data_IF_823780550050
#
_entry.id   IF_823780550050
#
_cell.length_a   1.000
_cell.length_b   1.000
_cell.length_c   1.000
_cell.angle_alpha   90.00
_cell.angle_beta   90.00
_cell.angle_gamma   90.00
#
_symmetry.space_group_name_H-M   'P 1'
#
loop_
_entity.id
_entity.type
_entity.pdbx_description
1 polymer ?
#
# COMPACT_ATOMS: atom_id res chain seq x y z
N UNK A 1 15.47 17.85 -3.62
CA UNK A 1 14.91 16.73 -3.71
C UNK A 1 13.74 16.17 -3.12
N UNK A 2 13.32 15.16 -4.12
CA UNK A 2 11.54 14.24 -3.72
C UNK A 2 11.91 12.87 -2.80
N UNK A 3 11.26 13.11 -2.25
CA UNK A 3 11.53 11.89 -1.33
C UNK A 3 10.13 11.09 -1.48
N UNK A 4 9.55 9.85 -1.99
CA UNK A 4 8.01 9.25 -2.08
C UNK A 4 8.45 7.85 -1.73
N UNK A 5 7.00 7.99 -0.38
CA UNK A 5 6.98 6.61 0.31
C UNK A 5 5.17 6.44 -0.50
N UNK A 6 4.93 4.89 0.35
CA UNK A 6 3.57 4.53 0.07
C UNK A 6 2.66 4.50 1.22
N UNK A 7 3.36 4.95 2.76
CA UNK A 7 2.47 4.77 3.82
C UNK A 7 2.72 5.80 4.57
N UNK A 8 2.04 6.50 5.23
CA UNK A 8 1.62 7.62 5.97
C UNK A 8 2.93 7.35 7.36
N UNK A 9 2.76 6.03 8.09
CA UNK A 9 3.87 6.19 9.15
C UNK A 9 5.33 6.37 8.89
N UNK A 10 5.52 5.84 7.33
CA UNK A 10 7.05 6.14 6.92
C UNK A 10 7.32 7.81 6.36
N UNK A 11 6.57 8.61 6.50
CA UNK A 11 6.87 10.01 6.48
C UNK A 11 7.38 10.65 7.92
N UNK A 12 6.78 10.11 9.01
CA UNK A 12 7.38 10.51 9.80
C UNK A 12 8.63 9.93 10.58
N UNK A 13 9.20 8.73 10.01
CA UNK A 13 10.51 8.14 10.51
C UNK A 13 11.70 8.84 9.60
N UNK A 14 11.23 9.14 8.23
CA UNK A 14 12.12 9.76 6.72
C UNK A 14 12.25 11.09 7.90
N UNK A 15 11.40 11.78 7.93
CA UNK A 15 11.24 13.00 8.35
C UNK A 15 12.56 13.16 9.65
N UNK A 16 12.14 12.51 10.37
CA UNK A 16 13.70 12.36 11.75
C UNK A 16 14.54 11.96 10.75
N UNK A 17 15.04 11.13 9.24
CA UNK A 17 16.01 10.58 8.99
C UNK A 17 16.75 11.85 8.74
N UNK A 18 16.09 12.87 7.76
CA UNK A 18 16.46 13.89 7.33
C UNK A 18 17.03 14.93 8.43
N UNK A 19 16.00 15.18 9.45
CA UNK A 19 16.62 15.82 10.68
C UNK A 19 18.49 15.36 11.33
N UNK A 20 18.19 14.16 10.70
CA UNK A 20 19.73 13.94 11.11
C UNK A 20 20.80 13.68 10.13
N UNK A 21 20.14 14.33 8.92
CA UNK A 21 21.44 14.09 7.90
C UNK A 21 20.76 15.17 6.46
N UNK A 22 21.79 16.59 6.38
CA UNK A 22 20.91 17.74 5.63
C UNK A 22 21.52 17.11 4.17
N UNK A 23 21.82 16.43 3.62
CA UNK A 23 21.68 15.90 2.65
C UNK A 23 20.92 14.76 2.05
N UNK A 24 19.91 14.83 2.91
CA UNK A 24 19.07 13.97 2.74
C UNK A 24 17.54 15.14 2.73
N UNK A 25 18.04 16.34 2.61
CA UNK A 25 17.17 17.65 2.35
C UNK A 25 16.10 17.74 1.48
N UNK A 26 14.50 17.45 1.59
CA UNK A 26 13.60 17.58 0.57
C UNK A 26 12.18 17.13 1.14
N UNK A 27 11.40 17.00 0.39
CA UNK A 27 10.34 17.38 0.42
C UNK A 27 9.66 15.66 0.64
N UNK A 28 9.14 15.19 1.80
CA UNK A 28 8.40 13.98 1.82
C UNK A 28 7.28 14.10 1.24
N UNK A 29 6.62 12.92 -0.03
CA UNK A 29 5.14 12.63 -0.32
C UNK A 29 5.34 11.70 -0.70
N UNK A 30 3.20 11.18 0.32
CA UNK A 30 2.84 9.65 -0.35
C UNK A 30 2.32 9.93 -1.09
N UNK A 31 1.85 8.71 -1.65
CA UNK A 31 1.04 7.63 -2.74
C UNK A 31 0.54 7.43 -1.64
N UNK A 32 -0.98 7.51 -1.41
CA UNK A 32 -1.85 6.95 -0.54
C UNK A 32 -2.69 5.53 -1.05
N UNK A 33 -2.78 5.35 -1.67
CA UNK A 33 -3.84 4.41 -2.39
C UNK A 33 -3.02 3.32 -2.73
N UNK A 34 -3.41 1.93 -2.08
CA UNK A 34 -3.20 0.79 -1.74
C UNK A 34 -3.80 -0.03 -3.20
N UNK A 35 -2.58 0.28 -4.13
CA UNK A 35 -3.02 -0.56 -5.23
C UNK A 35 -2.52 -2.17 -5.06
N UNK A 36 -2.28 -2.85 -4.34
CA UNK A 36 -2.05 -4.24 -4.39
C UNK A 36 -3.66 -4.91 -3.90
N UNK A 37 -4.65 -3.69 -4.10
CA UNK A 37 -6.45 -4.33 -3.64
C UNK A 37 -7.22 -3.73 -4.67
N UNK A 38 -8.03 -4.28 -5.09
CA UNK A 38 -9.06 -3.35 -6.41
C UNK A 38 -8.80 -3.32 -7.28
N UNK A 39 -9.64 -2.31 -8.02
CA UNK A 39 -9.58 -3.11 -9.51
C UNK A 39 -8.56 -2.16 -10.29
N UNK A 40 -7.68 -2.38 -11.10
CA UNK A 40 -7.06 -1.69 -12.02
C UNK A 40 -7.06 -1.93 -13.61
N UNK A 41 -8.06 -2.15 -13.92
CA UNK A 41 -8.29 -1.78 -15.75
C UNK A 41 -8.52 -0.58 -15.86
N UNK A 42 -7.65 0.09 -16.98
CA UNK A 42 -7.96 1.52 -17.26
C UNK A 42 -7.34 2.64 -16.13
N UNK A 43 -6.18 1.81 -15.47
CA UNK A 43 -6.32 2.82 -14.15
C UNK A 43 -5.24 3.94 -14.35
N UNK A 44 -4.89 4.52 -16.05
CA UNK A 44 -4.36 5.56 -16.26
C UNK A 44 -5.20 6.34 -16.71
N UNK A 45 -6.75 5.90 -16.99
CA UNK A 45 -7.62 6.90 -18.04
C UNK A 45 -8.64 7.22 -17.02
N UNK A 46 -9.51 8.34 -17.27
CA UNK A 46 -11.14 8.55 -16.72
C UNK A 46 -11.50 7.56 -16.16
N UNK A 47 -12.05 6.31 -16.87
CA UNK A 47 -13.21 5.57 -16.55
C UNK A 47 -12.44 4.50 -15.43
N UNK A 48 -11.81 4.08 -15.58
CA UNK A 48 -10.92 3.49 -14.51
C UNK A 48 -10.14 3.97 -13.34
N UNK A 49 -10.08 5.27 -13.22
CA UNK A 49 -10.21 6.37 -12.47
C UNK A 49 -10.98 6.33 -11.06
N UNK A 50 -11.94 6.57 -11.85
CA UNK A 50 -13.15 6.64 -11.20
C UNK A 50 -14.14 5.09 -11.15
N UNK A 51 -13.81 4.42 -11.71
CA UNK A 51 -14.09 2.83 -11.00
C UNK A 51 -13.56 2.38 -9.85
N UNK A 52 -11.98 2.64 -9.70
CA UNK A 52 -11.21 2.42 -8.45
C UNK A 52 -11.72 3.26 -7.26
N UNK A 53 -12.35 5.06 -7.73
CA UNK A 53 -12.49 5.69 -6.85
C UNK A 53 -13.75 4.89 -6.26
N UNK A 54 -15.36 4.82 -6.86
CA UNK A 54 -16.02 4.15 -6.45
C UNK A 54 -15.83 2.79 -5.71
N UNK A 55 -14.87 1.98 -6.26
CA UNK A 55 -14.88 0.68 -5.63
C UNK A 55 -14.51 1.20 -3.74
N UNK A 56 -13.34 2.10 -3.80
CA UNK A 56 -13.13 2.44 -2.28
C UNK A 56 -14.24 2.81 -1.67
N UNK A 57 -15.55 3.70 -2.51
CA UNK A 57 -16.59 4.74 -1.74
C UNK A 57 -17.45 3.04 -1.32
N UNK A 58 -17.38 1.80 -1.96
CA UNK A 58 -18.13 0.80 -1.90
C UNK A 58 -17.38 0.23 -0.57
N UNK A 59 -16.12 -0.14 -0.35
CA UNK A 59 -15.60 -1.01 0.59
C UNK A 59 -15.14 0.19 1.59
N UNK A 60 -15.21 1.63 2.02
CA UNK A 60 -15.20 2.11 3.20
C UNK A 60 -16.71 2.83 3.37
N UNK A 61 -17.76 2.32 2.54
CA UNK A 61 -19.06 2.30 2.90
C UNK A 61 -19.63 1.63 4.34
N UNK A 62 -20.01 2.91 5.49
CA UNK A 62 -20.68 2.60 6.65
C UNK A 62 -19.65 1.94 7.46
N UNK A 63 -18.80 2.16 6.99
CA UNK A 63 -17.00 1.57 8.06
C UNK A 63 -16.36 2.77 8.95
N UNK A 64 -15.18 2.17 9.48
CA UNK A 64 -14.25 3.30 10.26
C UNK A 64 -13.90 4.52 9.47
N UNK A 65 -13.77 4.29 8.27
CA UNK A 65 -13.16 5.26 7.18
C UNK A 65 -13.80 5.84 6.37
N UNK A 66 -15.34 5.69 5.92
CA UNK A 66 -16.56 6.23 5.50
C UNK A 66 -16.10 7.83 5.15
N UNK A 67 -15.51 8.85 6.39
CA UNK A 67 -15.07 10.18 6.19
C UNK A 67 -14.06 10.43 4.91
N UNK A 68 -13.05 9.35 5.05
CA UNK A 68 -12.07 9.81 4.00
C UNK A 68 -12.21 9.46 2.97
N UNK A 69 -13.32 8.92 2.51
CA UNK A 69 -13.84 9.24 0.51
C UNK A 69 -14.90 10.53 0.54
N UNK A 70 -15.71 10.80 1.55
CA UNK A 70 -15.94 12.03 1.40
C UNK A 70 -15.51 13.46 1.43
N UNK A 71 -14.13 14.14 2.19
CA UNK A 71 -13.64 14.50 1.89
C UNK A 71 -12.23 14.93 0.92
N UNK A 72 -12.69 14.13 -0.12
CA UNK A 72 -11.69 14.18 -1.47
C UNK A 72 -10.15 14.57 -1.09
N UNK A 73 -9.76 14.10 -0.02
CA UNK A 73 -8.30 14.21 0.31
C UNK A 73 -7.44 13.23 -0.22
N UNK A 74 -7.14 11.60 -0.70
CA UNK A 74 -6.78 11.44 -1.96
C UNK A 74 -7.35 11.53 -3.07
N UNK A 75 -6.04 12.03 -3.53
CA UNK A 75 -5.77 11.97 -5.55
C UNK A 75 -4.38 12.07 -5.74
N UNK A 76 -4.11 10.35 -5.76
CA UNK A 76 -2.34 10.34 -6.29
C UNK A 76 -2.35 10.85 -7.64
N UNK A 77 -3.53 11.03 -8.43
CA UNK A 77 -3.60 11.49 -9.97
C UNK A 77 -2.41 13.00 -9.97
N UNK A 78 -3.43 13.62 -8.84
CA UNK A 78 -2.85 14.92 -8.87
C UNK A 78 -1.66 14.91 -8.48
N UNK A 79 -1.26 14.14 -7.21
CA UNK A 79 0.03 14.51 -6.68
C UNK A 79 0.94 13.98 -8.04
N UNK A 80 1.26 12.91 -8.89
CA UNK A 80 1.34 12.39 -10.05
C UNK A 80 1.72 13.43 -10.97
N UNK A 81 0.75 14.55 -10.94
CA UNK A 81 0.51 15.40 -12.28
C UNK A 81 1.54 17.11 -11.78
N UNK A 82 1.55 17.23 -10.18
CA UNK A 82 2.32 18.17 -9.96
C UNK A 82 3.39 17.40 -10.05
N UNK A 83 4.02 16.62 -9.24
CA UNK A 83 5.95 15.76 -9.50
C UNK A 83 6.21 16.24 -10.58
N UNK A 84 5.41 15.42 -11.83
CA UNK A 84 5.94 15.67 -13.13
C UNK A 84 5.97 17.26 -13.56
N UNK A 85 4.84 17.60 -13.35
CA UNK A 85 5.28 18.95 -13.36
C UNK A 85 6.45 19.98 -12.97
N UNK A 86 6.86 19.60 -11.34
CA UNK A 86 7.44 19.92 -10.98
C UNK A 86 8.92 19.59 -11.54
N UNK A 87 8.97 18.17 -11.93
CA UNK A 87 10.59 17.95 -12.10
C UNK A 87 10.57 18.26 -13.97
N UNK A 88 9.76 18.95 -14.93
CA UNK A 88 10.31 19.75 -15.97
C UNK A 88 10.40 21.11 -15.66
N UNK A 89 10.17 21.87 -14.69
CA UNK A 89 10.30 22.96 -14.55
C UNK A 89 11.84 23.43 -13.75
N UNK A 90 12.69 22.10 -13.03
CA UNK A 90 13.39 22.35 -12.73
C UNK A 90 14.42 20.47 -13.21
N UNK A 91 14.93 20.88 -13.81
CA UNK A 91 16.13 20.24 -14.16
C UNK A 91 17.22 19.27 -13.16
N UNK A 92 17.53 20.04 -12.13
CA UNK A 92 17.90 19.67 -11.20
C UNK A 92 17.36 18.85 -10.23
N UNK A 93 16.02 18.39 -10.12
CA UNK A 93 15.21 17.88 -9.08
C UNK A 93 15.39 16.98 -9.60
N UNK A 94 15.12 15.82 -8.62
CA UNK A 94 15.57 14.36 -8.29
C UNK A 94 14.16 13.67 -7.29
N UNK A 95 14.25 12.76 -7.81
CA UNK A 95 13.13 11.74 -7.06
C UNK A 95 13.67 10.58 -6.48
N UNK A 96 13.29 10.53 -4.88
CA UNK A 96 13.49 9.26 -4.37
C UNK A 96 12.93 8.81 -4.09
N UNK A 97 12.36 7.47 -4.76
CA UNK A 97 11.63 6.29 -4.28
C UNK A 97 11.65 5.36 -3.22
N UNK A 98 11.20 5.21 -2.20
CA UNK A 98 11.64 4.26 -0.70
C UNK A 98 10.37 3.41 -1.00
N UNK A 99 11.16 2.33 -1.04
CA UNK A 99 9.78 0.84 -1.20
C UNK A 99 10.83 -0.18 -0.50
N UNK A 100 9.85 -0.58 0.74
CA UNK A 100 10.03 -1.88 1.35
C UNK A 100 9.41 -3.16 0.55
N UNK A 101 10.22 -4.18 1.45
CA UNK A 101 10.10 -5.63 1.01
C UNK A 101 7.86 -6.24 1.18
N UNK A 102 7.05 -5.48 0.27
CA UNK A 102 5.79 -5.64 0.77
C UNK A 102 5.41 -5.42 -0.45
N UNK A 103 3.70 -5.57 -0.62
CA UNK A 103 2.85 -5.26 -1.64
C UNK A 103 2.36 -4.02 -2.14
N UNK A 104 2.41 -3.16 -1.08
CA UNK A 104 1.95 -1.78 -1.34
C UNK A 104 2.74 -1.26 -1.92
N UNK A 105 4.18 -1.06 -1.26
CA UNK A 105 5.25 -0.50 -1.82
C UNK A 105 5.38 -0.66 -3.39
N UNK A 106 5.08 -1.98 -2.87
CA UNK A 106 5.76 -2.56 -4.84
C UNK A 106 4.75 -2.03 -6.26
N UNK A 107 3.22 -2.05 -5.10
CA UNK A 107 2.31 -1.75 -6.31
C UNK A 107 2.47 -0.26 -6.66
N UNK A 108 2.28 0.33 -5.53
CA UNK A 108 2.45 1.93 -5.76
C UNK A 108 3.78 2.46 -6.58
N UNK A 109 4.74 1.83 -6.15
CA UNK A 109 6.03 1.67 -7.22
C UNK A 109 5.77 1.42 -8.40
N UNK A 110 5.22 0.54 -9.24
CA UNK A 110 4.67 0.12 -10.31
C UNK A 110 3.73 1.23 -11.17
N UNK A 111 2.33 1.36 -9.99
CA UNK A 111 2.00 2.52 -10.88
C UNK A 111 1.98 4.00 -11.02
N UNK A 112 3.44 4.33 -9.98
CA UNK A 112 4.07 5.65 -9.96
C UNK A 112 5.26 6.18 -11.20
N UNK A 113 5.90 4.42 -11.58
CA UNK A 113 6.73 4.52 -13.15
C UNK A 113 6.43 5.30 -13.91
N UNK A 114 5.14 4.88 -14.76
CA UNK A 114 4.14 5.24 -15.50
C UNK A 114 4.52 6.59 -15.84
N UNK A 115 4.60 7.85 -14.76
CA UNK A 115 4.30 8.77 -14.62
C UNK A 115 5.81 9.37 -15.06
N UNK A 116 6.55 8.84 -14.13
CA UNK A 116 8.64 8.94 -14.68
C UNK A 116 9.38 8.39 -15.28
N UNK A 117 9.20 7.79 -16.55
CA UNK A 117 9.71 8.01 -17.37
C UNK A 117 10.72 8.32 -18.13
N UNK A 118 10.00 9.70 -18.37
CA UNK A 118 10.48 11.20 -18.92
C UNK A 118 12.27 11.42 -18.31
N UNK A 119 11.79 11.18 -17.08
CA UNK A 119 12.88 12.07 -15.80
C UNK A 119 13.93 10.76 -16.02
N UNK A 120 13.99 9.85 -16.58
CA UNK A 120 15.23 9.41 -16.33
C UNK A 120 16.79 9.40 -16.12
N UNK A 121 17.56 9.30 -15.29
CA UNK A 121 18.72 9.13 -14.77
C UNK A 121 18.57 10.64 -13.68
N UNK A 122 17.08 11.14 -13.37
CA UNK A 122 16.74 12.14 -12.10
C UNK A 122 16.02 10.80 -11.23
N UNK A 123 15.11 9.59 -11.12
CA UNK A 123 14.50 9.05 -10.66
C UNK A 123 15.18 8.07 -10.13
N UNK A 124 15.50 8.01 -8.80
CA UNK A 124 16.52 7.02 -7.79
C UNK A 124 15.21 5.97 -6.96
N UNK A 125 15.86 5.15 -6.94
CA UNK A 125 14.92 3.86 -6.18
C UNK A 125 16.21 3.49 -5.09
N UNK A 126 15.42 3.52 -3.59
CA UNK A 126 15.77 2.66 -2.70
C UNK A 126 14.85 1.76 -2.15
N UNK A 127 15.61 0.54 -2.38
CA UNK A 127 14.23 -1.25 -2.30
C UNK A 127 14.94 -1.87 -1.34
N UNK A 128 14.14 -1.85 -0.34
CA UNK A 128 14.49 -2.47 0.97
C UNK A 128 14.66 -4.36 0.68
N UNK A 129 15.13 -4.93 -0.47
CA UNK A 129 15.03 -6.30 -1.02
C UNK A 129 15.50 -7.02 0.16
N UNK A 130 15.02 -7.73 1.14
CA UNK A 130 15.87 -8.36 2.42
C UNK A 130 17.25 -7.74 2.70
N UNK A 131 17.06 -6.34 3.06
CA UNK A 131 18.33 -5.84 3.80
C UNK A 131 18.22 -5.59 5.20
N UNK A 132 19.47 -6.14 5.70
CA UNK A 132 19.49 -6.57 7.13
C UNK A 132 19.24 -5.06 7.77
N UNK A 133 18.95 -4.99 9.06
CA UNK A 133 18.77 -3.47 10.06
C UNK A 133 18.96 -3.99 11.16
N UNK A 134 19.57 -2.40 12.08
CA UNK A 134 20.00 -3.18 12.99
C UNK A 134 18.70 -2.17 14.09
N UNK A 135 18.26 -3.07 14.88
CA UNK A 135 16.73 -2.00 15.65
C UNK A 135 17.61 -1.34 17.38
N UNK A 136 16.71 -1.06 18.28
CA UNK A 136 17.26 -0.36 18.95
C UNK A 136 18.13 -1.10 19.91
N UNK A 137 17.86 -2.23 19.78
CA UNK A 137 18.48 -2.90 20.65
C UNK A 137 20.26 -3.56 20.28
N UNK A 138 20.20 -3.56 18.82
CA UNK A 138 21.58 -3.62 18.69
C UNK A 138 21.14 -5.50 17.82
N UNK A 139 19.80 -6.12 17.42
CA UNK A 139 19.81 -6.87 16.87
C UNK A 139 19.33 -6.73 15.36
N UNK A 140 19.69 -7.80 15.05
CA UNK A 140 19.71 -7.42 13.07
C UNK A 140 18.10 -8.51 13.16
N UNK A 141 17.58 -7.88 12.32
CA UNK A 141 16.24 -8.00 11.86
C UNK A 141 15.92 -7.59 10.22
N UNK A 142 14.93 -7.60 9.47
CA UNK A 142 14.55 -7.56 7.89
C UNK A 142 13.29 -6.70 7.96
N UNK A 143 13.57 -5.42 7.96
CA UNK A 143 11.88 -4.76 7.99
C UNK A 143 11.08 -5.18 6.80
N UNK A 144 9.28 -5.30 7.23
CA UNK A 144 8.42 -5.19 5.88
C UNK A 144 8.05 -4.08 5.54
N UNK A 145 8.25 -2.89 6.63
CA UNK A 145 7.84 -1.53 6.40
C UNK A 145 8.93 -0.95 6.65
N UNK A 146 8.84 1.06 5.78
CA UNK A 146 9.84 1.68 6.08
C UNK A 146 10.02 1.86 7.44
N UNK A 147 8.68 2.23 7.80
CA UNK A 147 8.54 2.66 9.54
C UNK A 147 9.05 1.94 10.58
N UNK A 148 9.31 0.65 10.50
CA UNK A 148 9.90 -0.22 11.31
C UNK A 148 11.36 0.09 11.21
N UNK A 149 11.95 1.14 10.34
CA UNK A 149 13.65 1.19 10.65
C UNK A 149 13.66 2.57 11.85
N UNK A 150 14.60 1.99 12.41
CA UNK A 150 15.25 3.64 12.99
C UNK A 150 15.76 4.57 12.52
N UNK A 151 15.32 5.73 12.58
CA UNK A 151 15.91 7.10 11.73
C UNK A 151 17.22 6.61 11.21
N UNK A 152 17.76 6.73 12.52
CA UNK A 152 19.52 6.68 12.61
C UNK A 152 19.82 5.58 11.29
N UNK A 153 19.61 4.46 11.14
CA UNK A 153 19.86 3.77 10.04
C UNK A 153 19.88 3.85 8.53
N UNK A 154 18.55 5.12 8.66
CA UNK A 154 18.68 5.74 7.00
C UNK A 154 19.81 6.09 6.29
N UNK A 155 20.84 6.86 7.40
CA UNK A 155 22.17 7.12 7.20
C UNK A 155 23.29 5.93 6.04
N UNK A 156 22.79 5.09 6.73
CA UNK A 156 23.21 3.96 5.98
C UNK A 156 22.55 3.22 4.76
N UNK A 157 21.65 3.42 4.56
CA UNK A 157 20.52 2.90 3.63
C UNK A 157 20.41 3.90 2.43
N UNK A 158 20.51 5.09 2.49
CA UNK A 158 20.96 5.96 1.48
C UNK A 158 21.70 5.51 0.36
N UNK A 159 23.16 4.87 0.95
CA UNK A 159 24.21 4.63 0.16
C UNK A 159 23.28 4.10 -0.90
N UNK A 160 22.57 2.75 -0.63
CA UNK A 160 21.97 1.95 -1.70
C UNK A 160 20.72 2.52 -2.16
N UNK A 161 20.84 3.81 -2.63
CA UNK A 161 19.75 4.43 -3.53
C UNK A 161 20.83 4.35 -4.36
N UNK A 162 19.72 3.74 -5.72
CA UNK A 162 20.84 4.35 -7.31
C UNK A 162 19.38 4.55 -8.22
N UNK A 163 20.17 5.12 -9.25
CA UNK A 163 19.21 5.24 -10.41
C UNK A 163 18.76 3.84 -10.97
N UNK A 164 16.64 4.55 -11.05
CA UNK A 164 16.02 3.53 -11.95
C UNK A 164 17.10 3.30 -13.55
N UNK A 165 17.27 1.98 -13.67
CA UNK A 165 17.61 1.57 -15.22
C UNK A 165 16.79 1.82 -15.93
N UNK A 166 17.05 2.18 -17.35
CA UNK A 166 15.96 1.75 -18.51
C UNK A 166 15.61 0.91 -18.55
N UNK A 167 16.45 -0.47 -18.41
CA UNK A 167 15.24 -1.55 -18.65
C UNK A 167 14.29 -1.72 -17.58
N UNK A 168 14.32 -0.75 -16.42
CA UNK A 168 13.43 -1.01 -15.37
C UNK A 168 12.34 0.23 -15.72
N UNK A 169 12.78 1.24 -16.44
CA UNK A 169 11.73 1.66 -16.84
C UNK A 169 11.16 1.01 -18.27
N UNK A 170 11.49 0.12 -18.46
CA UNK A 170 10.62 -0.28 -20.01
C UNK A 170 9.82 -1.56 -19.38
N UNK A 171 10.44 -2.74 -18.77
CA UNK A 171 9.88 -3.44 -18.03
C UNK A 171 8.76 -3.37 -17.04
N UNK A 172 9.02 -2.66 -16.07
CA UNK A 172 7.97 -2.68 -14.95
C UNK A 172 6.76 -1.83 -15.01
N UNK A 173 6.78 -0.93 -16.29
CA UNK A 173 5.41 -0.99 -16.50
C UNK A 173 4.48 -1.59 -18.19
N UNK A 174 5.37 -2.71 -18.40
CA UNK A 174 4.50 -3.53 -18.35
C UNK A 174 4.04 -4.43 -18.12
N UNK A 175 4.95 -4.92 -16.81
CA UNK A 175 4.61 -6.01 -16.15
C UNK A 175 3.36 -5.22 -15.53
N UNK A 176 3.31 -4.15 -15.05
CA UNK A 176 2.46 -3.56 -14.05
C UNK A 176 1.02 -3.65 -15.24
N UNK A 177 1.04 -2.62 -16.29
CA UNK A 177 0.22 -2.75 -17.56
C UNK A 177 -0.29 -4.11 -17.49
N UNK A 178 0.37 -5.22 -17.93
CA UNK A 178 -0.21 -7.08 -17.75
C UNK A 178 -1.30 -7.39 -16.29
N UNK A 179 -0.63 -6.84 -15.05
CA UNK A 179 -1.35 -6.91 -14.35
C UNK A 179 -2.81 -6.56 -13.65
N UNK A 180 -2.72 -5.05 -14.69
CA UNK A 180 -4.01 -4.41 -14.66
C UNK A 180 -4.95 -4.80 -15.65
N UNK A 181 -4.49 -5.86 -16.70
CA UNK A 181 -5.43 -6.42 -17.37
C UNK A 181 -6.64 -7.12 -17.15
N UNK A 182 -5.67 -8.27 -16.19
CA UNK A 182 -6.19 -9.46 -16.18
C UNK A 182 -7.13 -9.60 -14.81
N UNK A 183 -8.11 -8.26 -14.14
CA UNK A 183 -9.05 -7.71 -13.85
C UNK A 183 -9.34 -8.79 -12.15
N UNK A 184 -8.35 -8.98 -11.70
CA UNK A 184 -8.42 -9.67 -10.38
C UNK A 184 -7.88 -8.55 -9.44
N UNK A 185 -8.70 -8.65 -7.97
CA UNK A 185 -9.10 -7.94 -6.98
C UNK A 185 -7.84 -7.71 -5.95
N UNK A 186 -6.77 -8.79 -5.96
CA UNK A 186 -5.42 -8.78 -5.11
C UNK A 186 -4.28 -9.47 -5.19
N UNK A 187 -3.10 -8.12 -5.16
CA UNK A 187 -2.25 -8.56 -5.30
C UNK A 187 -1.01 -8.98 -4.38
N UNK A 188 -0.28 -9.99 -4.75
CA UNK A 188 0.95 -10.68 -3.45
C UNK A 188 2.11 -10.59 -3.98
N UNK A 189 2.92 -10.07 -2.98
CA UNK A 189 4.56 -10.45 -3.54
C UNK A 189 4.90 -11.32 -3.08
N UNK A 190 5.28 -12.24 -4.32
CA UNK A 190 6.50 -13.47 -3.92
C UNK A 190 7.59 -13.09 -3.95
N UNK A 191 8.61 -12.38 -3.64
CA UNK A 191 9.70 -11.87 -3.57
C UNK A 191 10.67 -11.07 -4.66
N UNK A 192 11.15 -10.40 -4.40
CA UNK A 192 11.92 -9.19 -5.81
C UNK A 192 10.31 -7.97 -5.83
N UNK A 193 10.45 -7.80 -7.28
CA UNK A 193 8.98 -6.65 -7.41
C UNK A 193 7.91 -7.99 -7.86
N UNK A 194 8.37 -8.88 -7.84
CA UNK A 194 7.31 -9.78 -8.80
C UNK A 194 6.00 -10.13 -7.98
N UNK A 195 4.96 -9.42 -8.50
CA UNK A 195 4.02 -9.88 -8.32
C UNK A 195 2.76 -10.84 -8.92
N UNK A 196 2.29 -11.57 -7.84
CA UNK A 196 0.84 -12.45 -8.16
C UNK A 196 -0.58 -11.95 -7.85
N UNK A 197 -1.62 -12.51 -8.80
CA UNK A 197 -2.43 -12.07 -8.59
C UNK A 197 -3.88 -13.11 -8.15
N UNK A 198 -4.71 -12.59 -7.05
CA UNK A 198 -5.92 -13.55 -6.64
C UNK A 198 -7.01 -12.53 -7.01
N UNK A 199 -8.12 -13.45 -6.79
CA UNK A 199 -9.39 -13.15 -6.86
C UNK A 199 -10.20 -11.94 -5.31
N UNK A 200 -11.23 -11.54 -5.49
CA UNK A 200 -11.09 -10.43 -4.33
C UNK A 200 -11.76 -11.21 -3.05
N UNK A 201 -12.02 -12.26 -3.26
CA UNK A 201 -12.31 -13.48 -2.04
C UNK A 201 -10.85 -14.29 -1.58
N UNK A 202 -9.91 -13.68 -1.54
CA UNK A 202 -8.60 -14.60 -1.13
C UNK A 202 -8.23 -14.68 -0.31
N UNK A 203 -8.38 -13.61 1.18
CA UNK A 203 -8.59 -13.97 2.05
C UNK A 203 -9.61 -14.11 3.25
N UNK A 204 -10.56 -14.62 2.24
CA UNK A 204 -11.97 -15.18 3.29
C UNK A 204 -11.82 -16.60 3.47
N UNK A 205 -11.03 -17.01 3.18
CA UNK A 205 -10.93 -18.55 4.03
C UNK A 205 -9.96 -18.78 5.29
N UNK A 206 -9.40 -17.77 5.30
CA UNK A 206 -8.17 -17.64 6.15
C UNK A 206 -9.15 -16.77 7.07
N UNK A 207 -9.79 -15.90 6.94
CA UNK A 207 -10.67 -14.97 7.66
C UNK A 207 -11.91 -15.64 8.53
N UNK A 208 -12.49 -16.47 7.81
CA UNK A 208 -13.41 -17.19 8.21
C UNK A 208 -13.34 -18.41 9.47
N UNK A 209 -11.38 -18.46 9.30
CA UNK A 209 -11.03 -19.53 10.77
C UNK A 209 -10.73 -19.03 11.99
N UNK A 210 -10.91 -17.66 11.88
CA UNK A 210 -11.09 -16.48 12.76
C UNK A 210 -12.06 -16.46 13.58
N UNK A 211 -13.23 -17.25 12.87
CA UNK A 211 -14.50 -16.83 13.84
C UNK A 211 -14.90 -18.01 14.52
N UNK A 212 -15.75 -18.05 15.36
CA UNK A 212 -15.71 -19.44 16.39
C UNK A 212 -16.87 -19.37 16.53
N UNK A 213 -17.74 -20.30 17.38
CA UNK A 213 -19.16 -20.34 17.82
C UNK A 213 -19.81 -19.53 18.67
N UNK A 214 -19.03 -18.83 19.25
CA UNK A 214 -18.44 -17.74 20.47
C UNK A 214 -19.19 -16.30 19.71
N UNK A 215 -19.95 -15.69 20.37
CA UNK A 215 -20.13 -13.99 19.68
C UNK A 215 -18.19 -13.60 19.80
N UNK A 216 -17.70 -12.83 18.40
CA UNK A 216 -17.07 -12.10 18.46
C UNK A 216 -17.06 -10.58 17.86
N UNK A 217 -16.15 -9.15 18.22
CA UNK A 217 -16.20 -8.59 17.54
C UNK A 217 -15.63 -8.36 16.42
N UNK A 218 -16.44 -7.58 15.21
CA UNK A 218 -15.29 -7.67 13.89
C UNK A 218 -13.72 -7.38 14.17
N UNK A 219 -13.31 -6.25 15.08
CA UNK A 219 -12.28 -5.96 15.58
C UNK A 219 -11.36 -6.77 15.85
N UNK A 220 -11.87 -7.85 16.84
CA UNK A 220 -10.90 -8.70 17.18
C UNK A 220 -10.98 -9.78 16.05
N UNK A 221 -11.53 -10.42 15.14
CA UNK A 221 -11.35 -11.27 14.17
C UNK A 221 -10.49 -10.79 12.99
N UNK A 222 -10.19 -9.46 12.67
CA UNK A 222 -9.46 -8.94 12.04
C UNK A 222 -8.33 -8.71 12.39
N UNK A 223 -7.97 -8.04 13.73
CA UNK A 223 -6.83 -8.00 14.25
C UNK A 223 -6.33 -9.12 14.67
N UNK A 224 -6.79 -10.08 14.78
CA UNK A 224 -6.29 -11.54 15.13
C UNK A 224 -5.79 -12.24 13.60
N UNK A 225 -6.36 -11.82 12.67
CA UNK A 225 -6.02 -12.22 11.20
C UNK A 225 -4.79 -11.81 10.83
N UNK A 226 -4.69 -10.23 10.85
CA UNK A 226 -3.63 -9.30 10.98
C UNK A 226 -2.34 -9.73 11.45
N UNK A 227 -2.53 -10.56 12.92
CA UNK A 227 -1.13 -10.45 13.77
C UNK A 227 -0.67 -12.39 13.24
N UNK A 228 -1.31 -13.13 12.99
CA UNK A 228 -1.30 -14.59 13.01
C UNK A 228 -1.20 -14.62 10.71
N UNK A 229 -1.74 -14.14 9.99
CA UNK A 229 -2.18 -14.53 8.98
C UNK A 229 -0.69 -14.11 7.88
N UNK A 230 0.08 -15.00 7.18
CA UNK A 230 1.09 -14.80 6.45
C UNK A 230 0.80 -14.10 5.36
N UNK A 231 -0.28 -13.95 4.72
CA UNK A 231 -0.67 -13.06 3.79
C UNK A 231 -1.73 -11.48 4.22
N UNK A 232 -1.52 -10.55 4.49
CA UNK A 232 -2.35 -9.53 5.46
C UNK A 232 -2.74 -8.49 3.92
N UNK A 233 -3.73 -7.85 4.37
CA UNK A 233 -3.89 -6.40 3.47
C UNK A 233 -4.64 -5.33 4.81
N UNK A 234 -4.85 -4.07 4.29
CA UNK A 234 -5.82 -3.05 4.90
C UNK A 234 -6.94 -3.63 5.65
N UNK A 235 -6.63 -2.97 6.63
CA UNK A 235 -8.22 -3.47 7.97
C UNK A 235 -9.38 -2.77 7.20
N UNK A 236 -9.71 -2.00 6.26
CA UNK A 236 -10.63 -1.15 5.70
C UNK A 236 -11.24 -2.41 4.73
N UNK A 237 -10.27 -3.22 4.04
CA UNK A 237 -10.42 -4.22 3.11
C UNK A 237 -11.08 -5.83 3.53
N UNK A 238 -10.40 -6.03 4.75
CA UNK A 238 -10.53 -7.26 5.38
C UNK A 238 -12.39 -7.07 5.83
N UNK A 239 -12.53 -5.59 6.92
CA UNK A 239 -14.22 -5.67 7.18
C UNK A 239 -14.75 -5.22 5.96
N UNK A 240 -14.63 -5.04 5.57
CA UNK A 240 -15.38 -4.84 3.10
C UNK A 240 -15.55 -6.56 3.06
N UNK A 241 -14.61 -7.67 3.45
CA UNK A 241 -14.78 -8.74 3.27
C UNK A 241 -15.60 -9.52 4.11
N UNK A 242 -15.37 -9.11 5.08
CA UNK A 242 -16.81 -9.70 6.34
C UNK A 242 -17.93 -9.18 5.99
N UNK A 243 -18.00 -7.79 5.74
CA UNK A 243 -19.65 -7.12 5.64
C UNK A 243 -20.25 -8.48 4.05
N UNK A 244 -19.52 -8.22 2.84
CA UNK A 244 -19.90 -9.29 2.37
C UNK A 244 -19.79 -10.37 2.75
N UNK A 245 -19.37 -11.20 2.94
CA UNK A 245 -19.99 -12.84 3.72
C UNK A 245 -20.97 -12.27 4.71
N UNK A 246 -21.10 -12.23 5.21
CA UNK A 246 -22.12 -11.81 5.96
C UNK A 246 -23.78 -11.25 5.24
N UNK A 247 -23.18 -10.25 4.07
CA UNK A 247 -24.27 -10.47 3.02
C UNK A 247 -24.93 -11.60 2.48
N UNK A 248 -23.75 -12.53 2.31
CA UNK A 248 -24.27 -14.37 2.06
C UNK A 248 -24.77 -15.15 2.86
N UNK A 249 -24.79 -14.57 4.32
CA UNK A 249 -25.63 -15.04 5.47
C UNK A 249 -24.51 -16.52 5.60
N UNK A 250 -23.50 -15.89 5.86
CA UNK A 250 -22.15 -16.96 6.23
C UNK A 250 -22.46 -16.93 7.86
N UNK A 251 -23.13 -16.08 8.55
CA UNK A 251 -22.67 -15.67 10.12
C UNK A 251 -23.74 -15.62 10.40
N UNK A 252 -23.90 -15.98 11.54
CA UNK A 252 -25.23 -15.32 12.76
C UNK A 252 -24.24 -14.13 12.82
N UNK A 253 -25.50 -12.93 12.97
CA UNK A 253 -24.95 -11.48 12.96
C UNK A 253 -25.71 -10.68 14.17
N UNK A 254 -24.72 -10.13 15.27
CA UNK A 254 -25.73 -9.01 16.15
C UNK A 254 -25.33 -7.94 16.27
N UNK A 255 -25.93 -6.65 16.16
CA UNK A 255 -25.55 -5.50 16.82
C UNK A 255 -25.42 -4.66 14.99
N UNK A 256 -24.84 -3.23 14.74
CA UNK A 256 -25.14 -2.85 13.26
C UNK A 256 -23.83 -2.63 12.79
N UNK A 257 -24.16 -3.68 11.13
CA UNK A 257 -23.03 -3.96 10.94
C UNK A 257 -22.38 -2.70 9.57
N UNK A 258 -22.04 -1.96 10.74
CA UNK A 258 -21.42 -1.21 10.25
C UNK A 258 -19.72 -0.67 11.08
N UNK A 259 -19.40 0.02 11.71
CA UNK A 259 -17.90 -0.04 12.03
C UNK A 259 -17.25 -1.17 12.70
N UNK A 260 -15.93 -1.79 12.72
CA UNK A 260 -15.84 -2.95 13.21
C UNK A 260 -15.56 -2.83 14.98
N UNK A 261 -16.20 -2.15 15.54
CA UNK A 261 -16.52 -1.97 17.22
C UNK A 261 -17.93 -2.17 17.11
N UNK A 262 -18.87 -2.39 16.15
CA UNK A 262 -20.40 -2.12 16.22
C UNK A 262 -20.97 -3.21 16.05
N UNK A 263 -20.69 -4.52 15.64
CA UNK A 263 -21.23 -5.57 15.16
C UNK A 263 -20.07 -6.77 15.79
N UNK A 264 -20.91 -8.09 16.24
CA UNK A 264 -20.36 -9.01 16.65
C UNK A 264 -21.04 -9.90 15.19
N UNK A 265 -20.23 -11.63 15.28
CA UNK A 265 -20.06 -12.65 14.67
C UNK A 265 -20.12 -13.53 15.07
N UNK A 266 -20.23 -15.23 14.55
CA UNK A 266 -19.91 -16.31 14.85
C UNK A 266 -20.48 -16.88 13.92
N UNK A 267 -20.16 -18.52 13.65
CA UNK A 267 -20.05 -19.21 12.80
C UNK A 267 -21.55 -19.40 12.83
N UNK A 268 -22.31 -19.67 12.03
CA UNK A 268 -24.00 -20.44 11.95
C UNK A 268 -23.81 -21.86 13.05
N UNK A 269 -25.10 -22.18 13.94
CA UNK A 269 -24.74 -23.34 14.35
C UNK A 269 -25.43 -24.65 13.03
#
# INVERSE_FOLDING_TARGET
MIHIVFNEPDIKVLQQAIELDESLQGEVIQINDDYAVGPLNNIYVGEGIEERKQWWQQVLAGGDYESKVTDGEVDDYKIAAELVGNMRRNEEEIIWIWAAQNKHDVSGYYWLLKYMQEFQGRVFILYLNNLPFINEKGNIFYPNWISEIPAKEFLKAKKLAREITLSEFEVDPDEWTKLCSENKGVRLLEGGKKITQADYDFYDAELKKQVTGDWQKAAKIINHFLSKAKHTTGDAYLLWRLKVMIAMEMFDVQGKVANMKDFEIKTKA
#
